data_IF_700891480219
#
_entry.id   IF_700891480219
#
_cell.length_a   1.000
_cell.length_b   1.000
_cell.length_c   1.000
_cell.angle_alpha   90.00
_cell.angle_beta   90.00
_cell.angle_gamma   90.00
#
_symmetry.space_group_name_H-M   'P 1'
#
loop_
_entity.id
_entity.type
_entity.pdbx_description
1 polymer ?
#
# COMPACT_ATOMS: atom_id res chain seq x y z
N UNK A 1 -10.75 -32.88 -2.93
CA UNK A 1 -10.11 -31.90 -3.79
C UNK A 1 -9.88 -31.07 -2.43
N UNK A 2 -8.49 -30.57 -2.20
CA UNK A 2 -8.16 -29.51 -1.09
C UNK A 2 -7.90 -28.72 -1.85
N UNK A 3 -8.80 -27.38 -2.40
CA UNK A 3 -8.09 -25.96 -2.73
C UNK A 3 -7.32 -25.62 -1.16
N UNK A 4 -6.41 -25.80 -1.41
CA UNK A 4 -5.06 -25.43 -0.54
C UNK A 4 -4.79 -23.75 -1.47
N UNK A 5 -5.79 -22.95 -0.98
CA UNK A 5 -5.80 -21.46 -1.51
C UNK A 5 -4.26 -21.05 -0.74
N UNK A 6 -2.97 -21.61 -1.66
CA UNK A 6 -1.86 -20.43 -0.87
C UNK A 6 -2.09 -19.35 -0.96
N UNK A 7 -2.73 -18.91 0.23
CA UNK A 7 -2.53 -17.40 0.66
C UNK A 7 -1.28 -17.01 0.45
N UNK A 8 -1.24 -16.55 -1.00
CA UNK A 8 0.06 -15.81 -1.04
C UNK A 8 -0.07 -14.84 -0.18
N UNK A 9 1.23 -15.07 0.17
CA UNK A 9 1.50 -13.80 1.25
C UNK A 9 1.91 -12.74 0.24
N UNK A 10 1.04 -11.82 -0.31
CA UNK A 10 0.70 -10.86 -0.63
C UNK A 10 2.11 -9.62 0.41
N UNK A 11 3.19 -9.76 0.04
CA UNK A 11 3.68 -9.03 0.60
C UNK A 11 3.39 -7.27 0.72
N UNK A 12 2.47 -7.84 1.29
CA UNK A 12 1.91 -6.01 1.89
C UNK A 12 2.01 -5.23 2.06
N UNK A 13 3.83 -5.02 2.60
CA UNK A 13 4.36 -4.15 2.97
C UNK A 13 5.56 -3.52 1.50
N UNK A 14 5.27 -2.18 1.14
CA UNK A 14 6.16 -1.83 0.52
C UNK A 14 6.45 -0.37 1.17
N UNK A 15 8.09 -0.25 0.47
CA UNK A 15 8.95 1.29 1.49
C UNK A 15 8.11 2.05 0.10
N UNK A 16 8.03 3.38 0.31
CA UNK A 16 7.61 4.60 -0.29
C UNK A 16 8.35 4.69 -1.47
N UNK A 17 9.38 4.38 -1.99
CA UNK A 17 10.27 4.48 -3.31
C UNK A 17 9.40 3.14 -3.81
N UNK A 18 9.24 1.90 -3.57
CA UNK A 18 8.71 0.90 -4.14
C UNK A 18 7.06 0.80 -4.55
N UNK A 19 6.35 1.77 -3.66
CA UNK A 19 5.21 1.92 -3.58
C UNK A 19 4.84 2.99 -4.42
N UNK A 20 5.70 4.31 -4.85
CA UNK A 20 5.17 5.05 -5.55
C UNK A 20 5.59 4.79 -7.17
N UNK A 21 6.34 4.10 -7.24
CA UNK A 21 6.90 2.98 -8.74
C UNK A 21 5.65 2.43 -9.10
N UNK A 22 4.75 1.35 -8.18
CA UNK A 22 4.13 0.42 -8.52
C UNK A 22 2.94 1.38 -8.80
N UNK A 23 2.56 2.49 -8.33
CA UNK A 23 1.29 2.92 -8.60
C UNK A 23 1.28 4.07 -9.79
N UNK A 24 2.32 4.49 -10.41
CA UNK A 24 3.10 5.41 -11.30
C UNK A 24 2.38 6.52 -10.98
N UNK A 25 2.94 6.99 -9.70
CA UNK A 25 2.57 8.33 -8.88
C UNK A 25 3.78 8.87 -8.26
N UNK A 26 4.15 10.45 -8.35
CA UNK A 26 5.25 10.99 -7.64
C UNK A 26 5.04 10.13 -5.91
N UNK A 27 6.64 9.98 -5.98
CA UNK A 27 6.68 9.94 -4.49
C UNK A 27 6.20 10.57 -2.90
N UNK A 28 6.47 11.96 -3.37
CA UNK A 28 5.45 12.84 -2.31
C UNK A 28 3.73 12.70 -2.17
N UNK A 29 3.28 12.44 -3.54
CA UNK A 29 2.01 12.18 -3.61
C UNK A 29 1.45 10.64 -3.39
N UNK A 30 2.60 9.64 -3.11
CA UNK A 30 2.40 8.54 -2.79
C UNK A 30 2.36 8.69 -1.23
N UNK A 31 3.42 9.47 -0.62
CA UNK A 31 3.43 9.39 0.46
C UNK A 31 2.47 10.38 1.74
N UNK A 32 1.72 11.18 0.94
CA UNK A 32 0.61 11.78 1.63
C UNK A 32 -0.66 11.44 1.42
N UNK A 33 -0.49 10.25 0.27
CA UNK A 33 -2.02 9.65 0.19
C UNK A 33 -2.00 8.79 1.22
N UNK A 34 -0.58 7.95 1.53
CA UNK A 34 0.02 6.93 2.38
C UNK A 34 -0.65 7.49 4.13
N UNK A 35 -0.45 8.39 4.53
CA UNK A 35 -0.24 9.39 5.54
C UNK A 35 -2.10 9.48 5.81
N UNK A 36 -2.70 10.13 4.71
CA UNK A 36 -4.34 10.50 4.93
C UNK A 36 -4.80 9.19 4.82
N UNK A 37 -4.60 7.83 4.21
CA UNK A 37 -5.25 6.29 4.37
C UNK A 37 -4.84 5.57 5.31
N UNK A 38 -4.06 6.13 6.57
CA UNK A 38 -3.33 5.37 7.78
C UNK A 38 -2.93 4.61 7.18
N UNK A 39 -2.31 3.78 6.42
CA UNK A 39 -1.51 3.30 5.79
C UNK A 39 -0.11 2.66 5.96
N UNK A 40 0.58 3.45 7.00
CA UNK A 40 1.99 3.87 6.99
C UNK A 40 2.47 2.90 8.52
N UNK A 41 3.30 2.33 8.12
CA UNK A 41 3.48 1.68 9.14
C UNK A 41 5.47 2.05 9.82
N UNK A 42 5.43 2.50 10.67
CA UNK A 42 7.06 2.80 11.39
C UNK A 42 7.44 2.19 12.08
N UNK A 43 8.55 1.46 11.54
CA UNK A 43 9.64 0.88 12.64
C UNK A 43 10.77 1.09 12.78
N UNK A 44 10.93 1.61 14.21
CA UNK A 44 12.42 2.38 14.25
C UNK A 44 12.59 3.64 13.41
N UNK A 45 13.37 3.25 12.49
CA UNK A 45 14.01 4.39 11.52
C UNK A 45 13.65 3.66 9.62
N UNK A 46 12.75 2.71 10.25
CA UNK A 46 12.47 2.29 8.48
C UNK A 46 10.57 2.72 8.42
N UNK A 47 10.33 3.14 7.56
CA UNK A 47 8.95 3.30 6.92
C UNK A 47 8.45 2.57 6.04
N UNK A 48 7.32 1.43 5.93
CA UNK A 48 6.53 0.73 5.13
C UNK A 48 5.59 1.28 4.97
N UNK A 49 4.66 1.05 3.80
CA UNK A 49 3.16 1.24 3.58
C UNK A 49 2.63 -0.20 3.12
N UNK A 50 1.19 -0.24 4.14
CA UNK A 50 0.16 -1.45 3.71
C UNK A 50 -0.30 -0.86 2.49
N UNK A 51 -0.41 -2.48 1.51
CA UNK A 51 -1.21 -1.63 0.37
C UNK A 51 -2.77 -1.65 0.82
N UNK A 52 -2.91 -2.87 1.12
CA UNK A 52 -4.18 -3.14 1.55
C UNK A 52 -4.93 -2.00 2.31
N UNK A 53 -4.48 -1.61 2.93
CA UNK A 53 -5.12 -0.19 2.85
C UNK A 53 -5.22 1.27 2.16
N UNK A 54 -4.16 1.02 1.82
CA UNK A 54 -3.79 1.96 0.89
C UNK A 54 -4.78 1.71 -0.60
N UNK A 55 -5.04 0.80 -0.92
CA UNK A 55 -5.81 0.26 -2.15
C UNK A 55 -7.41 0.78 -1.54
N UNK A 56 -7.67 0.27 -0.57
CA UNK A 56 -9.04 0.62 0.29
C UNK A 56 -9.39 2.14 -0.10
N UNK A 57 -8.62 3.02 0.62
CA UNK A 57 -8.72 4.46 0.72
C UNK A 57 -8.50 5.35 -0.83
N UNK A 58 -8.28 4.15 -1.77
CA UNK A 58 -7.75 4.57 -3.34
C UNK A 58 -8.96 4.31 -4.07
N UNK A 59 -9.97 3.20 -3.85
CA UNK A 59 -11.08 3.47 -4.27
C UNK A 59 -12.16 4.05 -3.68
N UNK A 60 -11.75 4.94 -2.54
CA UNK A 60 -12.97 5.84 -2.14
C UNK A 60 -12.69 7.28 -3.11
N UNK A 61 -11.60 7.31 -4.37
CA UNK A 61 -11.49 8.33 -5.02
C UNK A 61 -12.20 8.22 -6.71
N UNK A 62 -12.26 6.79 -6.66
CA UNK A 62 -13.15 6.54 -7.97
C UNK A 62 -14.60 6.92 -8.25
N UNK A 63 -14.30 7.74 -9.52
CA UNK A 63 -15.19 8.62 -9.91
C UNK A 63 -16.22 7.70 -10.57
N UNK A 64 -17.69 7.45 -10.50
CA UNK A 64 -18.42 6.88 -11.78
C UNK A 64 -19.31 7.21 -12.65
#
# INVERSE_FOLDING_TARGET
MQKIARKLEKKRLVRYKEGAEMYSMGMNKFQALAKDAGAILKIDRMVLVDLDTFDEYLETFRVK
#
